data_IF_481191038590
#
_entry.id   IF_481191038590
#
_cell.length_a   1.000
_cell.length_b   1.000
_cell.length_c   1.000
_cell.angle_alpha   90.00
_cell.angle_beta   90.00
_cell.angle_gamma   90.00
#
_symmetry.space_group_name_H-M   'P 1'
#
loop_
_entity.id
_entity.type
_entity.pdbx_description
1 polymer ?
#
# COMPACT_ATOMS: atom_id res chain seq x y z
N UNK A 1 -1.00 -23.69 -31.25
CA UNK A 1 -2.25 -23.97 -30.06
C UNK A 1 -3.36 -24.98 -30.34
N UNK A 2 -3.88 -25.77 -29.51
CA UNK A 2 -4.60 -27.00 -30.37
C UNK A 2 -5.95 -26.31 -29.49
N UNK A 3 -7.39 -27.10 -29.70
CA UNK A 3 -8.82 -26.57 -29.53
C UNK A 3 -8.75 -26.52 -27.84
N UNK A 4 -8.47 -27.53 -27.05
CA UNK A 4 -8.47 -27.16 -25.73
C UNK A 4 -7.84 -26.43 -25.01
N UNK A 5 -6.31 -26.33 -25.55
CA UNK A 5 -5.45 -25.00 -24.98
C UNK A 5 -6.53 -23.94 -25.65
N UNK A 6 -7.24 -23.57 -26.18
CA UNK A 6 -7.54 -22.46 -27.26
C UNK A 6 -9.05 -21.97 -25.68
N UNK A 7 -9.89 -23.08 -25.79
CA UNK A 7 -11.07 -23.22 -24.73
C UNK A 7 -10.32 -23.18 -23.59
N UNK A 8 -9.43 -23.60 -22.78
CA UNK A 8 -8.98 -23.11 -21.88
C UNK A 8 -8.43 -21.36 -21.60
N UNK A 9 -7.67 -21.39 -22.49
CA UNK A 9 -7.64 -20.11 -22.08
C UNK A 9 -8.59 -18.79 -22.14
N UNK A 10 -9.50 -19.10 -23.18
CA UNK A 10 -10.69 -18.30 -23.47
C UNK A 10 -11.82 -18.28 -21.59
N UNK A 11 -11.33 -19.71 -21.19
CA UNK A 11 -12.41 -19.73 -19.79
C UNK A 11 -11.25 -18.91 -18.74
N UNK A 12 -9.97 -19.31 -18.55
CA UNK A 12 -9.13 -18.43 -17.85
C UNK A 12 -9.21 -17.39 -17.85
N UNK A 13 -9.85 -16.07 -19.01
CA UNK A 13 -9.88 -14.90 -19.20
C UNK A 13 -10.97 -13.76 -19.23
N UNK A 14 -11.85 -14.99 -18.59
CA UNK A 14 -13.18 -14.93 -17.69
C UNK A 14 -13.43 -14.80 -16.87
N UNK A 15 -12.35 -15.53 -15.92
CA UNK A 15 -12.17 -15.58 -14.37
C UNK A 15 -12.39 -14.43 -13.79
N UNK A 16 -13.79 -14.21 -13.34
CA UNK A 16 -13.83 -13.13 -12.64
C UNK A 16 -13.66 -13.34 -10.96
N UNK A 17 -12.61 -12.44 -10.57
CA UNK A 17 -12.58 -12.22 -9.30
C UNK A 17 -12.60 -11.10 -8.15
N UNK A 18 -13.56 -11.00 -7.96
CA UNK A 18 -14.17 -10.03 -7.23
C UNK A 18 -13.62 -9.99 -5.30
N UNK A 19 -13.64 -8.09 -5.51
CA UNK A 19 -12.95 -8.36 -3.85
C UNK A 19 -13.73 -8.36 -3.00
N UNK A 20 -13.23 -8.91 -1.23
CA UNK A 20 -13.44 -9.22 -0.33
C UNK A 20 -13.80 -7.95 0.55
N UNK A 21 -15.34 -7.65 0.48
CA UNK A 21 -15.99 -6.21 1.12
C UNK A 21 -15.30 -5.69 2.57
N UNK A 22 -14.92 -7.03 2.90
CA UNK A 22 -14.85 -6.06 4.41
C UNK A 22 -13.22 -5.88 3.83
N UNK A 23 -11.79 -6.24 3.47
CA UNK A 23 -10.79 -5.51 2.88
C UNK A 23 -11.19 -4.08 2.18
N UNK A 24 -11.82 -4.09 1.09
CA UNK A 24 -12.56 -2.99 0.53
C UNK A 24 -12.79 -1.69 1.19
N UNK A 25 -13.82 -2.05 2.36
CA UNK A 25 -14.00 -0.87 3.09
C UNK A 25 -13.18 -0.04 3.86
N UNK A 26 -11.53 -1.27 4.22
CA UNK A 26 -10.50 -0.70 5.14
C UNK A 26 -9.88 0.19 3.95
N UNK A 27 -9.36 -0.07 2.49
CA UNK A 27 -8.99 0.18 1.77
C UNK A 27 -9.60 1.60 1.11
N UNK A 28 -10.91 1.58 1.08
CA UNK A 28 -11.61 2.60 0.71
C UNK A 28 -11.11 3.76 1.88
N UNK A 29 -10.96 3.25 3.30
CA UNK A 29 -10.83 4.05 4.20
C UNK A 29 -10.07 4.50 4.44
N UNK A 30 -8.32 4.09 4.08
CA UNK A 30 -6.83 4.32 4.15
C UNK A 30 -7.04 5.42 2.55
N UNK A 31 -7.50 5.21 1.83
CA UNK A 31 -7.72 6.56 0.11
C UNK A 31 -8.12 7.68 0.97
N UNK A 32 -9.45 7.55 1.74
CA UNK A 32 -10.05 9.19 1.95
C UNK A 32 -9.31 9.45 2.88
N UNK A 33 -8.83 8.82 4.05
CA UNK A 33 -8.03 9.26 4.96
C UNK A 33 -7.10 10.18 4.10
N UNK A 34 -6.57 9.91 3.36
CA UNK A 34 -4.85 10.33 2.85
C UNK A 34 -5.41 11.58 1.94
N UNK A 35 -6.73 11.33 1.04
CA UNK A 35 -7.26 12.30 0.16
C UNK A 35 -7.69 13.61 1.40
N UNK A 36 -8.40 13.55 2.49
CA UNK A 36 -8.37 14.76 3.22
C UNK A 36 -6.71 15.09 4.18
N UNK A 37 -6.42 14.40 4.59
CA UNK A 37 -4.86 14.63 5.38
C UNK A 37 -4.19 15.42 4.30
N UNK A 38 -4.46 15.12 2.92
CA UNK A 38 -3.54 16.19 1.98
C UNK A 38 -4.45 17.47 2.14
N UNK A 39 -5.67 17.55 1.69
CA UNK A 39 -6.86 19.01 1.59
C UNK A 39 -5.88 19.78 3.13
N UNK A 40 -6.49 19.09 4.04
CA UNK A 40 -6.55 19.94 5.24
C UNK A 40 -4.35 20.24 5.07
N UNK A 41 -3.78 19.20 5.28
CA UNK A 41 -2.26 19.89 5.51
C UNK A 41 -1.68 20.40 4.37
N UNK A 42 -2.20 21.05 3.01
CA UNK A 42 -1.90 21.56 2.64
C UNK A 42 -1.36 23.11 2.45
N UNK A 43 -2.17 23.77 3.22
CA UNK A 43 -1.67 25.14 3.69
C UNK A 43 -0.99 25.51 4.64
N UNK A 44 -0.66 24.47 5.13
CA UNK A 44 0.36 24.59 6.53
C UNK A 44 1.89 24.28 6.22
N UNK A 45 2.27 23.65 4.99
CA UNK A 45 3.18 22.93 4.39
C UNK A 45 3.46 21.27 5.16
N UNK A 46 2.11 20.83 4.88
CA UNK A 46 2.53 19.18 5.15
C UNK A 46 2.60 18.66 3.69
N UNK A 47 3.45 17.68 4.03
CA UNK A 47 3.33 16.54 2.75
C UNK A 47 2.95 15.27 3.23
N UNK A 48 1.89 14.62 2.58
CA UNK A 48 1.71 13.35 2.85
C UNK A 48 1.92 12.40 1.74
N UNK A 49 2.49 11.13 2.49
CA UNK A 49 3.15 9.97 1.71
C UNK A 49 1.88 8.76 2.16
N UNK A 50 1.51 7.85 1.25
CA UNK A 50 0.39 6.94 1.95
C UNK A 50 1.32 5.78 1.47
N UNK A 51 0.92 4.19 2.12
CA UNK A 51 1.48 2.87 1.97
C UNK A 51 3.15 3.32 2.46
N UNK A 52 3.53 3.82 2.64
CA UNK A 52 5.40 3.63 2.83
C UNK A 52 5.72 2.77 3.03
N UNK A 53 6.67 2.12 2.41
CA UNK A 53 7.50 0.91 2.33
C UNK A 53 8.65 0.83 2.91
N UNK A 54 8.86 0.30 4.30
CA UNK A 54 9.96 0.45 5.10
C UNK A 54 10.69 -1.00 5.03
N UNK A 55 12.40 -0.92 4.92
CA UNK A 55 12.75 -2.03 5.33
C UNK A 55 12.81 -2.47 6.48
N UNK A 56 12.39 -3.84 7.19
CA UNK A 56 12.71 -4.56 8.69
C UNK A 56 13.57 -5.61 8.10
N UNK A 57 14.75 -5.24 8.72
CA UNK A 57 15.96 -6.18 8.52
C UNK A 57 16.20 -6.94 9.47
N UNK A 58 15.41 -6.61 10.96
CA UNK A 58 15.88 -7.89 12.03
C UNK A 58 14.57 -8.78 11.75
N UNK A 59 13.40 -8.58 11.26
CA UNK A 59 12.31 -9.38 10.84
C UNK A 59 12.15 -10.17 9.52
N UNK A 60 13.14 -9.61 8.32
CA UNK A 60 13.73 -10.30 7.09
C UNK A 60 12.46 -9.65 6.60
N UNK A 61 12.53 -8.44 5.83
CA UNK A 61 11.30 -8.18 4.85
C UNK A 61 10.93 -6.68 4.30
N UNK A 62 9.90 -5.91 4.35
CA UNK A 62 9.30 -4.74 4.60
C UNK A 62 8.23 -4.80 5.01
N UNK A 63 8.05 -3.61 5.49
CA UNK A 63 6.25 -3.01 6.35
C UNK A 63 5.67 -1.96 5.38
N UNK A 64 4.80 -1.91 6.11
CA UNK A 64 3.94 -0.79 5.11
C UNK A 64 3.40 0.04 6.17
N UNK A 65 3.26 1.16 6.01
CA UNK A 65 2.87 2.65 6.79
C UNK A 65 1.76 3.05 6.29
N UNK A 66 1.18 3.22 6.92
CA UNK A 66 -0.56 3.97 6.46
C UNK A 66 -0.02 5.25 5.98
N UNK A 67 0.33 5.82 6.40
CA UNK A 67 0.11 7.56 6.87
C UNK A 67 1.55 8.09 7.30
N UNK A 68 2.89 8.39 6.10
CA UNK A 68 3.82 9.43 6.83
C UNK A 68 3.79 10.35 6.29
N UNK A 69 3.44 11.95 6.97
CA UNK A 69 3.28 13.08 7.19
C UNK A 69 4.57 13.71 7.47
N UNK A 70 5.38 14.30 6.62
CA UNK A 70 6.28 15.41 7.18
C UNK A 70 6.37 16.64 6.48
N UNK A 71 5.95 17.83 7.71
CA UNK A 71 6.42 19.57 7.46
C UNK A 71 7.76 19.24 8.14
N UNK A 72 8.35 20.81 8.20
CA UNK A 72 9.33 21.42 9.33
C UNK A 72 10.30 20.74 9.06
N UNK A 73 10.79 20.19 10.42
CA UNK A 73 11.77 18.99 11.37
C UNK A 73 10.57 18.10 11.68
N UNK A 74 9.44 18.23 11.12
CA UNK A 74 8.36 16.93 12.14
C UNK A 74 8.36 15.57 10.93
N UNK A 75 8.09 14.70 11.62
CA UNK A 75 7.74 13.45 11.12
C UNK A 75 6.93 12.70 12.08
N UNK A 76 5.06 12.83 11.09
CA UNK A 76 4.23 12.33 11.51
C UNK A 76 4.16 10.72 11.20
N UNK A 77 4.09 9.50 12.06
CA UNK A 77 4.21 8.23 11.76
C UNK A 77 2.67 7.72 12.14
N UNK A 78 2.02 7.59 11.25
CA UNK A 78 0.25 7.33 11.48
C UNK A 78 -0.72 5.92 10.82
N UNK A 79 -0.84 5.50 11.99
CA UNK A 79 -1.51 4.32 11.68
C UNK A 79 -2.81 4.33 11.91
N UNK A 80 -3.57 3.83 10.74
CA UNK A 80 -4.91 3.89 10.54
C UNK A 80 -5.97 3.24 10.94
N UNK A 81 -6.98 3.14 11.95
CA UNK A 81 -7.75 2.25 11.95
C UNK A 81 -9.38 2.74 11.70
N UNK A 82 -9.45 1.56 10.43
CA UNK A 82 -11.10 2.01 10.41
C UNK A 82 -12.27 1.15 11.35
N UNK A 83 -12.26 0.76 12.54
CA UNK A 83 -13.11 0.08 13.35
C UNK A 83 -14.49 0.40 13.94
N UNK A 84 -15.48 -0.66 13.63
CA UNK A 84 -16.86 -0.46 14.00
C UNK A 84 -17.64 -1.15 15.66
N UNK A 85 -17.85 -0.59 16.50
CA UNK A 85 -18.38 -0.95 17.84
C UNK A 85 -17.50 0.22 18.96
N UNK A 86 -17.02 -1.09 20.42
CA UNK A 86 -16.71 0.00 20.99
C UNK A 86 -14.95 -0.90 20.78
N UNK A 87 -14.14 -0.29 21.23
CA UNK A 87 -12.71 -0.86 22.01
C UNK A 87 -12.26 -0.53 23.37
N UNK A 88 -11.54 -1.70 24.00
CA UNK A 88 -10.53 -1.06 25.26
C UNK A 88 -9.25 -1.23 25.08
N UNK A 89 -8.83 -0.86 26.01
CA UNK A 89 -7.41 -0.98 26.54
C UNK A 89 -7.21 -1.64 27.40
N UNK A 90 -6.47 -2.75 27.31
CA UNK A 90 -5.87 -4.05 28.27
C UNK A 90 -4.68 -3.00 28.96
N UNK A 91 -3.93 -3.76 30.27
CA UNK A 91 -2.96 -3.54 31.10
C UNK A 91 -1.46 -3.79 29.90
N UNK A 92 -1.57 -4.55 29.17
CA UNK A 92 -0.92 -5.09 28.26
C UNK A 92 -0.31 -4.31 27.20
N UNK A 93 -1.40 -2.79 27.38
CA UNK A 93 -2.16 -2.12 25.61
C UNK A 93 -2.19 -2.72 24.84
N UNK A 94 -3.10 -3.72 24.49
CA UNK A 94 -3.44 -4.41 23.84
C UNK A 94 -5.80 -3.98 23.93
N UNK A 95 -5.48 -4.09 22.19
CA UNK A 95 -6.54 -3.37 21.71
C UNK A 95 -7.63 -4.07 21.53
N UNK A 96 -9.02 -4.42 22.79
CA UNK A 96 -9.95 -5.21 22.35
C UNK A 96 -11.28 -4.61 21.86
N UNK A 97 -11.19 -4.92 20.45
CA UNK A 97 -12.84 -4.40 19.87
C UNK A 97 -13.75 -5.44 20.18
N UNK A 98 -14.66 -4.34 20.71
CA UNK A 98 -16.36 -5.34 20.15
C UNK A 98 -16.70 -4.96 19.62
N UNK A 99 -17.02 -5.89 18.45
CA UNK A 99 -17.69 -5.57 17.27
C UNK A 99 -19.15 -5.69 17.29
N UNK A 100 -20.20 -4.86 16.59
CA UNK A 100 -21.60 -4.76 16.60
C UNK A 100 -22.10 -6.05 16.75
N UNK A 101 -21.58 -6.94 15.94
CA UNK A 101 -22.05 -8.72 15.95
C UNK A 101 -22.04 -9.17 17.07
N UNK A 102 -21.47 -9.08 18.26
CA UNK A 102 -21.01 -9.02 19.83
C UNK A 102 -20.24 -10.34 19.86
N UNK A 103 -19.18 -10.18 18.83
CA UNK A 103 -17.96 -10.64 18.43
C UNK A 103 -16.91 -9.85 19.36
N UNK A 104 -15.74 -10.57 19.61
CA UNK A 104 -14.12 -9.68 20.25
C UNK A 104 -13.27 -10.17 18.91
N UNK A 105 -12.35 -9.17 18.94
CA UNK A 105 -11.29 -9.09 18.75
C UNK A 105 -10.11 -8.28 18.92
N UNK A 106 -9.19 -9.46 19.65
CA UNK A 106 -7.93 -8.66 20.26
C UNK A 106 -7.18 -8.64 18.72
N UNK A 107 -6.86 -6.84 18.71
CA UNK A 107 -5.44 -6.61 18.11
C UNK A 107 -4.34 -6.83 18.23
N UNK A 108 -3.55 -7.35 19.58
CA UNK A 108 -2.95 -6.75 20.28
C UNK A 108 -1.87 -5.70 20.47
N UNK A 109 -0.94 -5.97 20.63
CA UNK A 109 -0.14 -4.60 20.90
C UNK A 109 -0.07 -3.55 19.43
N UNK A 110 -1.22 -2.68 18.67
CA UNK A 110 -1.09 -1.76 17.84
C UNK A 110 0.18 -0.61 17.68
N UNK A 111 -0.11 -0.45 18.67
CA UNK A 111 0.87 0.84 19.41
C UNK A 111 2.19 0.77 18.93
N UNK A 112 2.80 -0.64 20.21
CA UNK A 112 4.18 -0.71 20.20
C UNK A 112 4.46 -1.32 18.16
N UNK A 113 3.65 -1.99 18.11
CA UNK A 113 4.08 -2.39 16.26
C UNK A 113 4.64 -0.93 15.44
N UNK A 114 3.62 0.11 15.40
CA UNK A 114 3.61 1.64 14.90
C UNK A 114 5.12 2.37 15.41
N UNK A 115 5.39 2.46 16.44
CA UNK A 115 6.17 2.89 17.18
C UNK A 115 7.35 2.21 16.77
N UNK A 116 7.81 0.92 16.49
CA UNK A 116 8.95 0.27 15.85
C UNK A 116 8.82 0.46 15.18
N UNK A 117 8.13 0.84 13.88
CA UNK A 117 7.98 1.47 12.61
C UNK A 117 8.46 2.82 12.59
N UNK A 118 8.21 3.62 13.46
CA UNK A 118 8.93 4.72 13.51
C UNK A 118 10.10 5.04 13.94
N UNK A 119 10.65 4.24 14.74
CA UNK A 119 11.78 3.90 15.75
C UNK A 119 13.10 3.78 13.96
N UNK A 120 12.17 2.81 13.52
CA UNK A 120 13.30 2.46 12.27
C UNK A 120 13.34 3.84 10.91
N UNK A 121 12.56 3.81 11.18
CA UNK A 121 12.29 5.54 9.76
C UNK A 121 13.19 6.32 10.79
N UNK A 122 13.07 7.35 12.03
CA UNK A 122 14.02 7.81 12.49
C UNK A 122 15.35 7.64 12.68
N UNK A 123 16.02 6.44 13.10
CA UNK A 123 17.36 5.44 12.65
C UNK A 123 18.05 5.39 11.37
N UNK A 124 17.27 5.23 10.29
CA UNK A 124 17.12 5.03 9.22
C UNK A 124 17.86 6.78 8.93
N UNK A 125 16.96 7.60 9.04
CA UNK A 125 17.00 9.50 8.36
C UNK A 125 18.15 9.64 9.11
N UNK A 126 18.37 9.44 10.49
CA UNK A 126 19.62 9.83 11.30
C UNK A 126 21.23 8.90 10.55
N UNK A 127 20.80 8.16 10.03
CA UNK A 127 21.80 7.11 9.66
C UNK A 127 22.29 8.02 8.31
N UNK A 128 21.30 8.23 7.50
CA UNK A 128 21.30 9.08 6.22
C UNK A 128 22.14 10.46 6.25
N UNK A 129 21.58 11.13 7.67
CA UNK A 129 21.92 12.55 7.50
C UNK A 129 22.63 13.01 9.51
N UNK A 130 23.68 12.21 9.64
CA UNK A 130 24.44 12.51 10.54
C UNK A 130 25.01 13.92 11.14
N UNK A 131 24.55 14.26 10.68
CA UNK A 131 25.36 16.07 10.74
C UNK A 131 23.85 16.86 10.52
N UNK A 132 22.63 16.12 10.37
CA UNK A 132 21.49 17.16 9.89
C UNK A 132 21.02 17.57 11.40
N UNK A 133 20.06 18.32 10.86
CA UNK A 133 19.04 18.94 12.22
C UNK A 133 18.68 17.75 12.79
N UNK A 134 17.93 17.78 14.26
CA UNK A 134 17.12 16.60 15.19
C UNK A 134 15.92 16.86 14.05
N UNK A 135 15.57 15.37 14.15
CA UNK A 135 13.68 15.57 13.70
C UNK A 135 12.71 15.22 14.47
N UNK A 136 11.84 16.01 14.82
CA UNK A 136 10.90 15.29 15.89
C UNK A 136 9.79 14.12 14.95
N UNK A 137 9.46 13.09 15.77
CA UNK A 137 8.62 11.91 15.40
C UNK A 137 7.86 11.66 16.05
N UNK A 138 6.66 11.57 16.07
CA UNK A 138 5.31 11.61 15.95
C UNK A 138 4.78 10.18 15.83
N UNK A 139 4.13 9.56 16.48
CA UNK A 139 3.08 8.21 16.80
C UNK A 139 1.91 8.43 16.75
N UNK A 140 0.93 8.34 15.81
CA UNK A 140 -0.09 8.65 15.71
C UNK A 140 -1.09 7.56 15.53
N UNK A 141 -2.45 7.20 16.02
CA UNK A 141 -3.15 6.23 16.06
C UNK A 141 -4.50 6.78 15.60
N UNK A 142 -4.90 6.96 14.50
CA UNK A 142 -6.12 8.17 13.40
C UNK A 142 -6.82 6.44 13.43
N UNK A 143 -8.10 7.01 14.07
CA UNK A 143 -9.25 6.17 14.09
C UNK A 143 -11.07 6.71 13.52
N UNK A 144 -10.88 6.46 12.32
CA UNK A 144 -11.63 6.72 10.96
C UNK A 144 -13.01 6.62 10.93
N UNK A 145 -13.30 5.98 11.74
CA UNK A 145 -14.93 4.99 11.72
C UNK A 145 -15.98 5.76 12.21
N UNK A 146 -16.76 6.99 11.96
CA UNK A 146 -17.46 7.91 13.01
C UNK A 146 -18.58 7.61 14.00
N UNK A 147 -18.64 5.75 14.08
CA UNK A 147 -19.24 5.71 14.61
C UNK A 147 -18.58 4.70 15.80
N UNK A 148 -17.41 4.93 16.38
CA UNK A 148 -16.46 3.97 17.11
C UNK A 148 -16.60 4.52 18.41
N UNK A 149 -17.13 3.66 19.63
CA UNK A 149 -16.85 4.20 20.86
C UNK A 149 -15.70 4.21 21.56
N UNK A 150 -15.35 5.03 22.10
CA UNK A 150 -14.05 5.22 22.69
C UNK A 150 -14.34 4.90 24.29
N UNK A 151 -13.04 4.05 24.71
CA UNK A 151 -12.91 4.30 25.92
C UNK A 151 -12.92 5.26 26.53
N UNK A 152 -12.84 5.46 28.44
CA UNK A 152 -12.53 6.98 29.08
C UNK A 152 -11.28 6.82 29.08
N UNK A 153 -10.05 5.90 29.19
CA UNK A 153 -8.70 5.52 29.38
C UNK A 153 -7.62 5.69 28.31
N UNK A 154 -7.65 6.31 27.14
CA UNK A 154 -6.74 5.92 26.04
C UNK A 154 -5.49 6.91 25.93
N UNK A 155 -5.60 7.60 27.50
CA UNK A 155 -3.83 8.29 28.23
C UNK A 155 -3.17 7.31 28.55
N UNK A 156 -3.12 5.84 28.52
CA UNK A 156 -2.09 4.95 28.99
C UNK A 156 -1.08 4.87 28.46
N UNK A 157 -1.43 5.12 26.80
CA UNK A 157 -0.18 4.67 26.07
C UNK A 157 0.26 6.05 25.40
N UNK A 158 1.22 5.09 24.94
CA UNK A 158 2.51 6.38 24.60
C UNK A 158 2.16 6.85 23.03
N UNK A 159 1.46 6.63 22.64
CA UNK A 159 0.73 7.49 20.66
C UNK A 159 0.06 8.26 21.37
N UNK A 160 -0.37 9.17 20.27
CA UNK A 160 -0.89 10.50 20.16
C UNK A 160 -2.17 9.59 19.33
N UNK A 161 -3.79 8.94 20.20
CA UNK A 161 -4.89 8.34 19.76
C UNK A 161 -5.67 9.62 19.14
N UNK A 162 -6.30 9.27 17.90
CA UNK A 162 -6.74 10.54 17.81
C UNK A 162 -8.20 10.23 16.70
N UNK A 163 -9.25 10.65 16.84
CA UNK A 163 -10.21 10.16 15.83
C UNK A 163 -10.29 11.09 14.76
N UNK A 164 -10.89 10.78 13.57
CA UNK A 164 -10.76 11.60 12.20
C UNK A 164 -10.90 12.94 12.52
N UNK A 165 -11.41 13.74 12.92
CA UNK A 165 -11.64 15.24 13.02
C UNK A 165 -10.81 15.82 14.28
N UNK A 166 -10.24 15.26 14.98
CA UNK A 166 -9.10 15.30 15.75
C UNK A 166 -7.87 15.27 15.18
N UNK A 167 -7.64 14.09 14.46
CA UNK A 167 -6.24 14.06 13.51
C UNK A 167 -6.24 15.21 12.26
N UNK A 168 -7.04 15.63 11.72
CA UNK A 168 -7.55 16.72 10.63
C UNK A 168 -7.58 18.00 11.98
N UNK A 169 -8.06 18.37 12.15
CA UNK A 169 -7.81 19.63 12.93
C UNK A 169 -6.09 19.33 13.70
N UNK A 170 -5.24 18.64 14.22
CA UNK A 170 -4.15 18.83 14.23
C UNK A 170 -3.43 19.23 12.40
N UNK A 171 -3.80 18.57 11.44
CA UNK A 171 -3.20 18.83 10.27
C UNK A 171 -3.26 20.31 9.77
N UNK A 172 -4.71 20.92 10.23
CA UNK A 172 -5.03 22.21 10.01
C UNK A 172 -4.60 23.22 10.72
N UNK A 173 -4.48 23.01 12.20
CA UNK A 173 -3.92 24.02 13.20
C UNK A 173 -2.51 24.22 13.34
N UNK A 174 -1.69 23.15 13.03
CA UNK A 174 -0.17 22.93 13.56
C UNK A 174 0.14 23.38 12.26
N UNK A 175 1.01 24.36 12.56
CA UNK A 175 2.39 25.20 11.59
C UNK A 175 3.37 23.93 12.03
N UNK A 176 3.63 23.18 10.84
CA UNK A 176 5.23 22.64 11.13
C UNK A 176 6.51 23.42 11.10
N UNK A 177 6.52 24.44 10.62
CA UNK A 177 8.19 25.49 9.87
C UNK A 177 7.65 25.20 8.47
N UNK A 178 9.27 25.70 7.90
CA UNK A 178 9.85 25.83 6.60
C UNK A 178 10.29 24.07 6.48
N UNK A 179 10.07 23.84 5.64
CA UNK A 179 10.43 22.21 4.67
C UNK A 179 11.61 21.73 5.34
N UNK A 180 12.01 20.87 5.82
CA UNK A 180 13.42 20.57 5.73
C UNK A 180 13.46 19.09 4.52
N UNK A 181 14.36 19.79 3.53
CA UNK A 181 14.28 19.18 2.50
C UNK A 181 14.59 17.67 2.55
N UNK A 182 15.72 17.81 3.89
CA UNK A 182 16.46 16.23 3.82
C UNK A 182 15.35 14.61 4.07
N UNK A 183 14.42 15.66 5.00
CA UNK A 183 13.38 14.77 5.45
C UNK A 183 12.65 14.42 4.29
N UNK A 184 11.83 15.40 3.49
CA UNK A 184 11.23 15.43 2.69
C UNK A 184 11.74 14.35 1.51
N UNK A 185 12.55 14.39 1.15
CA UNK A 185 13.12 13.75 0.05
C UNK A 185 13.64 11.83 0.53
N UNK A 186 14.00 12.35 2.01
CA UNK A 186 14.00 10.75 2.83
C UNK A 186 12.64 9.92 2.57
N UNK A 187 11.83 10.77 2.87
CA UNK A 187 10.40 10.09 2.65
C UNK A 187 9.69 9.59 1.70
N UNK A 188 10.28 10.89 0.60
CA UNK A 188 9.82 10.57 -0.73
C UNK A 188 10.61 9.86 -1.20
N UNK A 189 11.69 8.94 -0.78
CA UNK A 189 12.49 7.68 -1.26
C UNK A 189 11.80 6.51 -1.42
N UNK A 190 10.65 6.73 -0.57
CA UNK A 190 10.58 5.22 -0.50
C UNK A 190 9.11 4.94 -1.43
N UNK A 191 9.46 3.40 -1.45
CA UNK A 191 8.15 2.61 -2.36
C UNK A 191 6.79 2.39 -1.95
N UNK A 192 5.71 1.75 -2.18
CA UNK A 192 5.00 1.31 -1.94
C UNK A 192 4.78 -0.07 -2.60
N UNK A 193 3.71 -0.79 -1.97
CA UNK A 193 3.81 -2.17 -2.77
C UNK A 193 2.93 -1.77 -4.36
N UNK A 194 3.22 -3.33 -4.87
CA UNK A 194 3.43 -3.17 -5.98
C UNK A 194 1.94 -4.04 -6.05
N UNK A 195 0.98 -3.71 -7.10
CA UNK A 195 -0.45 -3.69 -6.98
C UNK A 195 -0.86 -3.97 -8.48
N UNK A 196 -1.82 -5.27 -8.64
CA UNK A 196 -2.17 -6.40 -9.95
C UNK A 196 -3.64 -6.21 -9.72
N UNK A 197 -4.52 -5.38 -10.80
CA UNK A 197 -5.79 -5.75 -10.45
C UNK A 197 -5.95 -6.93 -11.63
N UNK A 198 -6.71 -7.52 -10.79
CA UNK A 198 -7.41 -8.79 -11.31
C UNK A 198 -8.76 -8.52 -12.08
N UNK A 199 -9.18 -9.49 -13.03
CA UNK A 199 -10.33 -9.18 -13.83
C UNK A 199 -11.64 -9.25 -13.06
N UNK A 200 -12.55 -8.40 -12.53
CA UNK A 200 -13.80 -8.69 -11.53
C UNK A 200 -13.12 -7.45 -10.25
N UNK A 201 -12.20 -7.22 -10.03
CA UNK A 201 -11.45 -6.24 -9.35
C UNK A 201 -10.83 -6.52 -7.90
N UNK A 202 -10.51 -7.55 -7.93
CA UNK A 202 -9.54 -7.73 -6.90
C UNK A 202 -8.26 -7.12 -6.89
N UNK A 203 -8.04 -6.57 -6.12
CA UNK A 203 -6.45 -6.31 -5.90
C UNK A 203 -5.54 -7.03 -5.34
N UNK A 204 -3.93 -7.56 -5.64
CA UNK A 204 -3.27 -8.14 -4.89
C UNK A 204 -2.27 -6.92 -5.02
N UNK A 205 -1.81 -7.52 -3.60
CA UNK A 205 -0.45 -6.40 -3.32
C UNK A 205 0.83 -7.14 -3.15
N UNK A 206 1.61 -6.86 -3.03
CA UNK A 206 3.07 -7.27 -3.12
C UNK A 206 3.91 -7.00 -3.67
N UNK A 207 5.13 -8.24 -3.87
CA UNK A 207 6.59 -8.08 -4.36
C UNK A 207 6.29 -8.33 -5.69
N UNK A 208 6.31 -7.98 -6.92
CA UNK A 208 6.60 -8.47 -8.29
C UNK A 208 7.87 -8.84 -8.32
N UNK A 209 8.03 -10.38 -9.19
CA UNK A 209 9.36 -10.84 -9.25
C UNK A 209 9.86 -10.59 -10.48
N UNK A 210 8.76 -10.76 -11.13
CA UNK A 210 9.01 -10.58 -12.82
C UNK A 210 7.70 -10.61 -13.13
N UNK A 211 7.93 -10.24 -14.76
CA UNK A 211 6.51 -10.10 -15.52
C UNK A 211 6.57 -11.34 -15.81
N UNK A 212 7.27 -11.91 -16.67
CA UNK A 212 7.43 -13.18 -17.38
C UNK A 212 7.05 -13.29 -18.80
N UNK A 213 7.47 -11.81 -19.09
CA UNK A 213 6.98 -12.05 -20.39
C UNK A 213 8.16 -12.14 -21.56
N UNK A 214 9.95 -12.74 -21.25
CA UNK A 214 11.03 -12.14 -21.03
C UNK A 214 11.46 -11.51 -21.11
N UNK A 215 13.16 -12.05 -21.51
CA UNK A 215 14.79 -11.32 -20.91
C UNK A 215 14.31 -9.80 -21.39
N UNK A 216 14.21 -9.48 -22.46
CA UNK A 216 14.15 -8.58 -22.66
C UNK A 216 13.03 -7.25 -22.36
N UNK A 217 12.23 -7.95 -21.49
CA UNK A 217 11.40 -7.19 -20.35
C UNK A 217 11.46 -6.88 -18.90
N UNK A 218 12.61 -8.18 -18.77
CA UNK A 218 12.68 -8.12 -17.47
C UNK A 218 14.31 -7.35 -17.14
N UNK A 219 15.02 -7.26 -18.69
CA UNK A 219 15.77 -6.12 -18.02
C UNK A 219 15.31 -4.65 -18.33
N UNK A 220 14.31 -4.90 -19.21
CA UNK A 220 13.90 -3.31 -18.99
C UNK A 220 13.07 -2.75 -17.65
N UNK A 221 12.40 -3.94 -17.29
CA UNK A 221 12.14 -4.10 -15.94
C UNK A 221 12.54 -3.32 -14.96
N UNK A 222 14.35 -4.23 -14.73
CA UNK A 222 15.14 -3.82 -13.94
C UNK A 222 15.68 -2.38 -14.25
N UNK A 223 15.52 -1.71 -15.33
CA UNK A 223 16.07 -0.01 -15.75
C UNK A 223 14.72 0.89 -15.21
N UNK A 224 13.80 0.34 -14.54
CA UNK A 224 13.21 1.33 -14.02
C UNK A 224 13.17 1.86 -13.12
N UNK A 225 13.22 3.51 -12.97
CA UNK A 225 13.38 4.18 -11.84
C UNK A 225 12.23 5.09 -10.95
N UNK A 226 10.99 4.87 -12.30
CA UNK A 226 9.49 5.20 -11.76
C UNK A 226 8.77 4.19 -12.25
N UNK A 227 7.43 4.38 -11.10
CA UNK A 227 6.48 3.31 -11.14
C UNK A 227 5.98 3.15 -12.49
N UNK A 228 6.02 1.74 -12.24
CA UNK A 228 5.49 0.75 -13.86
C UNK A 228 4.42 0.23 -13.76
N UNK A 229 3.73 1.16 -14.83
CA UNK A 229 2.56 0.93 -14.91
C UNK A 229 1.69 0.73 -16.14
N UNK A 230 1.19 -0.76 -16.21
CA UNK A 230 0.37 -1.64 -16.98
C UNK A 230 -0.88 -1.72 -16.93
N UNK A 231 -1.53 -1.91 -18.49
CA UNK A 231 -3.19 -2.46 -18.76
C UNK A 231 -2.86 -3.59 -19.94
N UNK A 232 -3.95 -4.42 -19.51
CA UNK A 232 -4.19 -6.08 -19.98
C UNK A 232 -5.52 -5.55 -20.87
N UNK A 233 -5.64 -5.90 -22.02
CA UNK A 233 -6.92 -6.15 -22.55
C UNK A 233 -6.75 -7.52 -22.66
N UNK A 234 -8.54 -8.28 -22.90
CA UNK A 234 -8.91 -9.40 -23.13
C UNK A 234 -9.89 -9.67 -23.80
N UNK A 235 -10.03 -10.40 -25.21
CA UNK A 235 -11.39 -10.39 -26.28
C UNK A 235 -11.93 -11.64 -25.14
N UNK A 236 -13.27 -11.20 -24.36
CA UNK A 236 -13.90 -11.95 -23.55
C UNK A 236 -15.03 -13.06 -24.30
N UNK A 237 -15.27 -12.10 -25.00
CA UNK A 237 -16.79 -12.53 -26.33
C UNK A 237 -16.11 -14.57 -26.94
N UNK A 238 -16.97 -15.53 -26.83
CA UNK A 238 -17.44 -16.65 -27.38
C UNK A 238 -16.43 -16.61 -28.86
N UNK A 239 -16.40 -15.22 -29.08
CA UNK A 239 -15.60 -15.72 -30.68
C UNK A 239 -14.37 -15.22 -30.78
N UNK A 240 -13.76 -15.08 -29.52
CA UNK A 240 -12.32 -14.17 -29.00
C UNK A 240 -11.63 -16.00 -29.09
N UNK A 241 -12.31 -16.99 -29.38
CA UNK A 241 -11.57 -18.23 -29.77
C UNK A 241 -11.06 -18.41 -30.79
N UNK A 242 -11.05 -18.20 -31.70
CA UNK A 242 -10.47 -17.82 -33.53
C UNK A 242 -9.71 -17.27 -33.61
N UNK A 243 -9.86 -15.78 -32.77
CA UNK A 243 -8.15 -14.63 -32.95
C UNK A 243 -7.32 -15.34 -32.36
N UNK A 244 -6.75 -14.60 -33.15
CA UNK A 244 -4.56 -15.02 -32.55
C UNK A 244 -4.02 -14.19 -31.73
N UNK A 245 -4.78 -13.06 -31.63
CA UNK A 245 -3.95 -12.07 -30.09
C UNK A 245 -5.62 -12.06 -30.12
N UNK A 246 -5.74 -12.94 -29.05
CA UNK A 246 -6.77 -12.40 -27.83
C UNK A 246 -6.42 -11.37 -26.85
N UNK A 247 -5.18 -11.29 -26.24
CA UNK A 247 -5.10 -10.45 -25.61
C UNK A 247 -3.78 -9.74 -25.78
N UNK A 248 -3.52 -8.97 -25.12
CA UNK A 248 -2.68 -7.67 -25.02
C UNK A 248 -2.14 -6.86 -23.77
N UNK A 249 -1.01 -6.75 -23.93
CA UNK A 249 -0.74 -6.26 -22.50
C UNK A 249 0.12 -4.60 -23.23
N UNK A 250 0.18 -3.46 -22.16
CA UNK A 250 0.84 -1.99 -22.61
C UNK A 250 1.32 -1.86 -21.57
N UNK A 251 2.92 -1.77 -21.17
CA UNK A 251 3.37 -1.56 -19.83
C UNK A 251 4.15 -0.09 -19.86
N UNK A 252 3.98 0.88 -19.46
CA UNK A 252 4.45 2.65 -19.19
C UNK A 252 5.45 2.96 -17.95
N UNK A 253 6.15 3.46 -18.09
CA UNK A 253 7.26 4.09 -17.57
C UNK A 253 7.85 5.35 -17.63
N UNK A 254 7.49 6.46 -17.54
CA UNK A 254 8.53 7.55 -17.81
C UNK A 254 7.53 7.89 -19.19
N UNK A 255 8.41 8.39 -20.03
CA UNK A 255 7.64 8.26 -21.49
C UNK A 255 8.73 6.89 -22.44
N UNK A 256 8.95 5.50 -21.64
CA UNK A 256 8.98 4.98 -22.42
C UNK A 256 7.28 3.91 -22.24
N UNK A 257 7.15 3.01 -23.30
CA UNK A 257 6.44 2.43 -23.56
C UNK A 257 6.11 1.04 -24.43
N UNK A 258 5.70 0.23 -23.76
CA UNK A 258 5.66 -1.11 -24.57
C UNK A 258 4.73 -1.74 -24.95
N UNK A 259 4.40 -2.15 -26.11
CA UNK A 259 3.10 -2.92 -26.59
C UNK A 259 3.34 -4.18 -26.74
N UNK A 260 2.78 -5.34 -26.08
CA UNK A 260 2.60 -6.67 -26.82
C UNK A 260 1.89 -7.14 -26.75
N UNK A 261 1.93 -8.20 -27.61
CA UNK A 261 0.60 -9.54 -27.59
C UNK A 261 0.69 -10.89 -26.17
N UNK A 262 0.07 -10.84 -25.62
CA UNK A 262 0.12 -11.84 -24.57
C UNK A 262 -0.16 -13.36 -25.27
N UNK A 263 1.11 -14.11 -25.19
CA UNK A 263 0.57 -15.34 -25.20
C UNK A 263 -0.20 -16.71 -24.19
N UNK A 264 -0.83 -17.65 -24.79
CA UNK A 264 -1.33 -18.69 -23.94
C UNK A 264 -0.06 -18.83 -22.95
N UNK A 265 -0.83 -19.28 -21.27
CA UNK A 265 0.32 -19.71 -20.42
C UNK A 265 1.31 -18.58 -20.09
N UNK A 266 2.10 -17.83 -20.35
CA UNK A 266 2.27 -16.37 -19.34
C UNK A 266 1.95 -16.29 -18.25
N UNK A 267 2.70 -16.21 -17.20
CA UNK A 267 2.32 -16.02 -15.54
C UNK A 267 3.52 -14.91 -15.25
N UNK A 268 2.75 -13.76 -14.31
CA UNK A 268 3.39 -12.95 -13.88
C UNK A 268 4.02 -13.61 -12.33
N UNK A 269 5.10 -13.36 -12.10
CA UNK A 269 5.60 -14.00 -10.40
C UNK A 269 5.60 -13.11 -9.21
N UNK A 270 4.82 -13.39 -8.42
CA UNK A 270 4.37 -12.79 -7.53
C UNK A 270 4.77 -12.74 -6.01
N UNK A 271 5.65 -12.21 -4.74
CA UNK A 271 4.98 -12.24 -3.69
C UNK A 271 3.73 -11.80 -3.01
N UNK A 272 2.75 -12.47 -2.92
CA UNK A 272 1.57 -11.41 -2.33
C UNK A 272 1.61 -11.67 -1.18
N UNK A 273 1.26 -10.32 -0.21
CA UNK A 273 1.05 -10.26 0.93
C UNK A 273 0.44 -11.44 1.83
N UNK A 274 0.91 -11.74 2.71
CA UNK A 274 0.10 -12.98 3.96
C UNK A 274 0.29 -14.16 3.13
N UNK A 275 0.99 -14.44 2.14
CA UNK A 275 1.59 -15.84 1.34
C UNK A 275 2.66 -16.33 1.87
N UNK A 276 3.22 -16.91 2.42
CA UNK A 276 4.28 -17.99 2.38
C UNK A 276 5.36 -18.03 1.55
N UNK A 277 4.84 -18.28 0.26
CA UNK A 277 6.00 -18.53 -0.93
C UNK A 277 5.14 -17.55 -2.34
N UNK A 278 6.10 -17.20 -2.73
CA UNK A 278 5.70 -16.48 -4.23
C UNK A 278 4.58 -17.34 -5.24
N UNK A 279 4.01 -17.11 -5.71
CA UNK A 279 2.70 -17.21 -6.58
C UNK A 279 2.92 -16.96 -8.28
N UNK A 280 2.43 -17.60 -9.26
CA UNK A 280 1.76 -17.27 -10.82
C UNK A 280 0.94 -17.01 -10.56
N UNK A 281 0.85 -15.46 -11.07
CA UNK A 281 -0.55 -15.17 -11.45
C UNK A 281 -0.34 -15.10 -12.79
N UNK A 282 -1.71 -15.48 -13.18
CA UNK A 282 -1.87 -15.71 -15.17
C UNK A 282 -1.97 -14.92 -15.65
N UNK A 283 -1.50 -14.04 -16.73
CA UNK A 283 -1.60 -12.58 -17.46
C UNK A 283 -3.36 -12.87 -18.14
N UNK A 284 -3.77 -13.48 -18.09
CA UNK A 284 -5.24 -14.08 -18.50
C UNK A 284 -5.75 -13.56 -17.87
N UNK A 285 -5.68 -13.07 -16.89
CA UNK A 285 -6.71 -12.69 -15.47
C UNK A 285 -6.45 -11.03 -14.76
N UNK A 286 -5.51 -10.96 -15.32
CA UNK A 286 -4.64 -9.69 -15.02
C UNK A 286 -5.33 -8.41 -15.68
N UNK A 287 -5.72 -7.27 -15.35
CA UNK A 287 -6.68 -6.05 -16.53
C UNK A 287 -5.39 -4.98 -16.22
N UNK A 288 -4.86 -4.59 -15.12
CA UNK A 288 -4.13 -3.28 -14.43
C UNK A 288 -3.02 -3.83 -13.42
N UNK A 289 -1.86 -3.14 -13.42
CA UNK A 289 -0.57 -3.34 -12.80
C UNK A 289 -0.42 -2.01 -12.64
N UNK A 290 0.46 -1.62 -11.41
CA UNK A 290 0.83 -0.74 -10.60
C UNK A 290 2.09 -0.57 -9.98
N UNK A 291 3.37 -1.15 -10.25
CA UNK A 291 4.31 -1.49 -9.60
C UNK A 291 4.91 -0.51 -9.39
N UNK A 292 5.32 0.03 -7.78
CA UNK A 292 6.09 0.91 -7.11
C UNK A 292 7.58 1.37 -7.91
N UNK A 293 8.12 2.50 -7.64
CA UNK A 293 9.09 2.72 -7.91
C UNK A 293 10.03 2.01 -7.15
N UNK A 294 11.24 1.61 -7.30
CA UNK A 294 12.28 0.54 -6.97
C UNK A 294 12.71 1.91 -5.55
N UNK A 295 13.06 1.46 -4.37
CA UNK A 295 13.30 2.09 -3.21
C UNK A 295 14.83 2.80 -3.79
N UNK A 296 14.79 4.23 -3.75
CA UNK A 296 15.99 4.75 -3.50
C UNK A 296 16.90 4.16 -2.54
N UNK A 297 18.28 3.84 -2.58
CA UNK A 297 18.84 2.36 -2.00
C UNK A 297 19.05 3.10 -0.53
N UNK A 298 18.92 2.25 0.43
CA UNK A 298 18.90 2.27 1.53
C UNK A 298 19.86 3.14 2.36
#
# INVERSE_FOLDING_TARGET
MNWAQRWKWWRQRRVSSPPDDIHRAGELAEQRLAKISRAAGKSNGWNIFESVRIPDVEQGGKREIDLVIVGGGTMLVVEQKHWSGSFTINHKEEFIQQRNNGTNHNHSTVSQRIERKAKILHEMFKARHPDGDEINVRVLLAFTHHKLEWPNNIGVLNSDVKNENQFITLLEEENPGPINQNLLDFVSGFGTWDEIELNGGLMLKGDVLGLGLGDDIARWQKSCEEPLLGNAGHARSFFSLWSKEPSNVELYYGQQHVKASLPYGKSLRMHVVGRKEPEDVPWAGIVRLNLSKPPSSP
#
